data_IF_860442259660
#
_entry.id   IF_860442259660
#
_cell.length_a   1.000
_cell.length_b   1.000
_cell.length_c   1.000
_cell.angle_alpha   90.00
_cell.angle_beta   90.00
_cell.angle_gamma   90.00
#
_symmetry.space_group_name_H-M   'P 1'
#
loop_
_entity.id
_entity.type
_entity.pdbx_description
1 polymer ?
#
# COMPACT_ATOMS: atom_id res chain seq x y z
N UNK A 1 43.76 24.83 16.29
CA UNK A 1 43.23 23.94 15.80
C UNK A 1 42.08 23.48 16.61
N UNK A 2 40.83 23.40 16.24
CA UNK A 2 39.57 23.33 16.88
C UNK A 2 38.54 22.92 16.04
N UNK A 3 38.79 22.57 14.66
CA UNK A 3 37.76 22.39 13.62
C UNK A 3 37.63 21.66 13.33
N UNK A 4 38.11 20.20 13.58
CA UNK A 4 37.92 18.69 13.22
C UNK A 4 36.82 17.81 13.80
N UNK A 5 36.02 18.33 15.19
CA UNK A 5 35.43 17.36 16.05
C UNK A 5 34.00 17.74 15.81
N UNK A 6 33.82 18.80 15.18
CA UNK A 6 32.66 19.67 14.79
C UNK A 6 31.92 19.56 12.96
N UNK A 7 33.00 19.23 12.93
CA UNK A 7 32.68 18.71 11.21
C UNK A 7 32.62 17.13 11.07
N UNK A 8 33.39 16.25 12.24
CA UNK A 8 33.16 14.79 12.10
C UNK A 8 31.69 14.45 12.30
N UNK A 9 31.23 15.36 13.55
CA UNK A 9 29.49 15.56 14.52
C UNK A 9 28.73 15.67 13.28
N UNK A 10 29.41 16.81 12.78
CA UNK A 10 27.91 17.54 11.77
C UNK A 10 28.24 16.07 10.25
N UNK A 11 28.81 15.60 9.88
CA UNK A 11 28.77 14.33 8.65
C UNK A 11 28.39 13.30 9.43
N UNK A 12 28.47 13.03 10.42
CA UNK A 12 27.86 11.72 11.20
C UNK A 12 26.26 11.82 11.80
N UNK A 13 25.84 13.36 12.07
CA UNK A 13 24.31 13.90 11.80
C UNK A 13 23.83 13.48 10.77
N UNK A 14 24.38 14.47 9.82
CA UNK A 14 23.83 14.44 7.94
C UNK A 14 23.46 13.00 7.49
N UNK A 15 25.09 12.11 7.99
CA UNK A 15 24.51 10.77 7.29
C UNK A 15 23.35 9.77 7.85
N UNK A 16 23.43 9.98 9.20
CA UNK A 16 22.56 9.00 10.06
C UNK A 16 20.78 9.81 9.75
N UNK A 17 20.81 11.11 9.74
CA UNK A 17 19.56 11.63 8.75
C UNK A 17 19.33 11.04 7.78
N UNK A 18 19.90 10.75 6.70
CA UNK A 18 20.09 10.36 5.74
C UNK A 18 19.83 9.10 5.16
N UNK A 19 20.26 8.50 6.30
CA UNK A 19 19.88 6.87 5.68
C UNK A 19 18.41 6.79 6.88
N UNK A 20 18.20 7.43 7.82
CA UNK A 20 17.04 7.21 8.46
C UNK A 20 15.94 7.39 7.34
N UNK A 21 16.05 8.64 7.17
CA UNK A 21 15.12 9.26 6.03
C UNK A 21 15.43 8.09 4.72
N UNK A 22 16.07 7.52 4.46
CA UNK A 22 16.25 6.59 3.04
C UNK A 22 15.40 5.20 3.57
N UNK A 23 15.67 4.95 5.05
CA UNK A 23 14.63 3.52 5.42
C UNK A 23 13.36 4.19 5.50
N UNK A 24 12.68 5.14 5.86
CA UNK A 24 10.99 5.25 6.14
C UNK A 24 11.22 5.54 4.74
N UNK A 25 11.71 6.34 3.48
CA UNK A 25 10.94 6.00 2.14
C UNK A 25 10.94 4.52 1.65
N UNK A 26 11.59 3.74 2.03
CA UNK A 26 11.51 2.91 1.62
C UNK A 26 10.42 1.89 2.03
N UNK A 27 10.19 2.50 3.57
CA UNK A 27 9.47 1.22 3.89
C UNK A 27 8.16 1.70 3.95
N UNK A 28 8.19 3.16 3.31
CA UNK A 28 6.64 3.87 2.61
C UNK A 28 6.50 3.37 1.46
N UNK A 29 7.73 3.17 0.32
CA UNK A 29 7.27 2.63 -0.94
C UNK A 29 6.50 0.91 -0.95
N UNK A 30 7.29 0.66 0.13
CA UNK A 30 6.75 -0.99 0.49
C UNK A 30 5.20 -1.16 0.48
N UNK A 31 5.14 -0.30 1.64
CA UNK A 31 3.65 -0.40 2.47
C UNK A 31 2.56 0.21 1.33
N UNK A 32 3.56 1.30 0.50
CA UNK A 32 2.26 1.76 -1.01
C UNK A 32 1.92 0.64 -1.66
N UNK A 33 3.00 -0.27 -2.32
CA UNK A 33 3.16 -1.44 -2.80
C UNK A 33 2.26 -2.61 -2.50
N UNK A 34 2.51 -2.50 -1.27
CA UNK A 34 1.59 -3.75 -0.78
C UNK A 34 0.19 -3.80 -0.93
N UNK A 35 -0.50 -2.56 -0.44
CA UNK A 35 -1.79 -2.40 -0.49
C UNK A 35 -2.04 -2.53 -1.52
N UNK A 36 -1.64 -1.82 -2.93
CA UNK A 36 -1.81 -1.96 -4.25
C UNK A 36 -2.34 -3.54 -4.40
N UNK A 37 -1.13 -4.61 -4.01
CA UNK A 37 -1.13 -6.11 -4.91
C UNK A 37 -2.86 -6.12 -3.64
N UNK A 38 -2.47 -6.37 -2.74
CA UNK A 38 -3.71 -7.04 -1.67
C UNK A 38 -5.13 -6.31 -2.00
N UNK A 39 -5.24 -5.20 -2.23
CA UNK A 39 -6.49 -4.87 -2.77
C UNK A 39 -6.75 -5.47 -4.35
N UNK A 40 -5.50 -5.73 -5.17
CA UNK A 40 -5.64 -6.29 -6.66
C UNK A 40 -6.31 -7.68 -6.08
N UNK A 41 -5.88 -8.94 -4.76
CA UNK A 41 -5.91 -10.37 -4.65
C UNK A 41 -7.55 -9.92 -3.78
N UNK A 42 -7.64 -9.51 -3.24
CA UNK A 42 -8.98 -9.02 -2.27
C UNK A 42 -10.28 -8.70 -3.59
N UNK A 43 -10.02 -8.23 -4.44
CA UNK A 43 -10.84 -8.14 -5.63
C UNK A 43 -11.33 -9.11 -6.20
N UNK A 44 -9.94 -10.15 -6.70
CA UNK A 44 -10.13 -11.20 -6.93
C UNK A 44 -10.98 -12.41 -6.15
N UNK A 45 -10.62 -12.56 -5.11
CA UNK A 45 -11.36 -13.53 -3.99
C UNK A 45 -12.79 -13.10 -3.68
N UNK A 46 -13.10 -12.09 -3.47
CA UNK A 46 -14.28 -11.41 -3.43
C UNK A 46 -15.09 -11.82 -4.63
N UNK A 47 -14.79 -11.79 -6.06
CA UNK A 47 -15.73 -12.75 -7.01
C UNK A 47 -15.68 -13.80 -6.85
N UNK A 48 -14.65 -14.90 -6.17
CA UNK A 48 -15.21 -15.99 -6.18
C UNK A 48 -15.95 -16.44 -4.60
N UNK A 49 -16.46 -18.21 -4.72
CA UNK A 49 -17.18 -18.63 -3.55
C UNK A 49 -16.76 -18.91 -2.32
N UNK A 50 -15.02 -18.85 -2.68
CA UNK A 50 -14.03 -19.82 -1.84
C UNK A 50 -14.28 -18.91 -0.22
N UNK A 51 -14.97 -19.11 0.72
CA UNK A 51 -15.00 -18.10 1.75
C UNK A 51 -14.08 -17.96 2.87
N UNK A 52 -12.90 -19.02 2.77
CA UNK A 52 -11.36 -19.07 3.25
C UNK A 52 -10.43 -18.12 2.51
N UNK A 53 -10.67 -18.64 1.16
CA UNK A 53 -10.20 -17.25 0.13
C UNK A 53 -10.17 -15.97 0.56
N UNK A 54 -11.58 -15.68 0.76
CA UNK A 54 -11.76 -14.21 0.89
C UNK A 54 -11.54 -13.31 2.03
N UNK A 55 -11.19 -14.70 3.21
CA UNK A 55 -11.25 -13.68 4.50
C UNK A 55 -9.78 -13.46 4.80
N UNK A 56 -8.96 -14.78 4.01
CA UNK A 56 -7.31 -14.65 4.05
C UNK A 56 -6.95 -13.73 2.94
N UNK A 57 -7.52 -13.13 1.84
CA UNK A 57 -7.09 -11.85 1.17
C UNK A 57 -7.86 -10.68 2.04
N UNK A 58 -9.13 -10.78 2.86
CA UNK A 58 -9.17 -9.75 3.43
C UNK A 58 -8.19 -9.49 4.80
N UNK A 59 -7.84 -10.20 5.12
CA UNK A 59 -7.22 -10.21 5.99
C UNK A 59 -5.89 -9.35 5.69
N UNK A 60 -5.08 -9.96 4.44
CA UNK A 60 -3.97 -9.47 3.91
C UNK A 60 -4.20 -7.99 3.70
N UNK A 61 -5.25 -7.44 3.12
CA UNK A 61 -5.64 -5.95 3.09
C UNK A 61 -5.46 -5.26 4.26
N UNK A 62 -6.44 -6.24 5.29
CA UNK A 62 -6.60 -5.31 6.46
C UNK A 62 -4.45 -4.97 6.80
N UNK A 63 -4.17 -6.51 7.28
CA UNK A 63 -2.74 -6.18 7.32
C UNK A 63 -1.68 -4.55 6.66
N UNK A 64 -1.82 -5.34 5.32
CA UNK A 64 -1.47 -4.11 3.92
C UNK A 64 -1.66 -2.63 4.84
N UNK A 65 -3.17 -2.54 5.00
CA UNK A 65 -3.76 -1.21 5.54
C UNK A 65 -3.01 -0.50 6.39
N UNK A 66 -2.73 -1.19 7.50
CA UNK A 66 -2.30 -1.35 9.01
C UNK A 66 -0.88 -0.96 8.59
N UNK A 67 0.15 -1.30 7.96
CA UNK A 67 1.41 -1.41 7.32
C UNK A 67 1.55 0.01 6.62
N UNK A 68 0.79 0.70 5.69
CA UNK A 68 0.46 1.66 5.33
C UNK A 68 -0.09 2.69 6.52
N UNK A 69 -1.03 2.87 6.80
CA UNK A 69 -0.74 3.68 8.38
C UNK A 69 -0.02 3.79 9.18
N UNK A 70 1.48 2.87 9.28
CA UNK A 70 1.84 2.70 10.46
C UNK A 70 3.17 3.60 9.82
N UNK A 71 3.37 3.28 8.23
CA UNK A 71 4.30 4.03 7.64
C UNK A 71 4.27 5.49 7.46
N UNK A 72 3.28 5.56 6.70
CA UNK A 72 2.44 7.32 6.78
C UNK A 72 2.74 7.91 8.30
N UNK A 73 2.50 7.29 9.16
CA UNK A 73 2.03 8.21 10.87
C UNK A 73 3.91 8.42 11.25
N UNK A 74 4.44 7.34 10.88
CA UNK A 74 6.20 7.42 11.54
C UNK A 74 6.62 8.27 10.08
N UNK A 75 6.25 8.82 9.13
CA UNK A 75 6.98 9.23 8.13
C UNK A 75 8.21 10.28 8.86
N UNK A 76 8.84 10.92 8.40
CA UNK A 76 9.66 12.25 8.79
C UNK A 76 9.17 13.41 8.14
N UNK A 77 8.19 13.26 7.06
CA UNK A 77 7.55 14.39 6.17
C UNK A 77 6.46 14.76 7.00
N UNK A 78 5.98 16.11 7.06
CA UNK A 78 4.93 16.15 7.87
C UNK A 78 3.70 16.28 7.15
N UNK A 79 4.00 16.55 5.85
CA UNK A 79 2.96 16.26 4.93
C UNK A 79 2.28 14.92 4.57
N UNK A 80 3.02 14.00 4.58
CA UNK A 80 2.72 12.74 4.48
C UNK A 80 2.88 11.70 6.05
N UNK A 81 2.72 12.18 7.09
CA UNK A 81 2.00 11.94 8.27
C UNK A 81 0.82 12.98 8.89
N UNK A 82 0.76 13.80 8.37
CA UNK A 82 -0.27 14.62 8.46
C UNK A 82 -1.59 13.66 7.44
N UNK A 83 -0.84 12.90 6.44
CA UNK A 83 -2.39 12.18 6.13
C UNK A 83 -2.65 11.07 6.86
N UNK A 84 -2.33 10.44 8.04
CA UNK A 84 -2.58 9.82 9.10
C UNK A 84 -4.33 9.97 9.58
N UNK A 85 -4.27 11.29 9.88
CA UNK A 85 -6.07 12.10 9.96
C UNK A 85 -6.98 11.82 8.92
N UNK A 86 -6.71 11.64 7.56
CA UNK A 86 -7.53 11.45 6.44
C UNK A 86 -7.78 10.08 6.09
N UNK A 87 -6.79 9.27 6.83
CA UNK A 87 -7.16 7.63 6.62
C UNK A 87 -7.93 7.11 7.75
N UNK A 88 -7.80 7.84 9.41
CA UNK A 88 -8.11 7.83 10.04
C UNK A 88 -10.28 7.85 9.98
N UNK A 89 -10.11 9.27 9.45
CA UNK A 89 -11.23 9.80 9.13
C UNK A 89 -12.02 8.81 7.97
N UNK A 90 -11.62 8.52 6.96
CA UNK A 90 -11.93 7.63 5.92
C UNK A 90 -12.56 6.10 6.59
N UNK A 91 -11.67 5.52 7.50
CA UNK A 91 -11.93 4.45 7.81
C UNK A 91 -13.18 4.54 8.80
N UNK A 92 -12.96 5.74 9.47
CA UNK A 92 -14.44 5.92 10.48
C UNK A 92 -15.90 6.47 10.01
N UNK A 93 -15.58 7.26 9.16
CA UNK A 93 -16.54 6.87 7.68
C UNK A 93 -17.46 5.63 7.45
N UNK A 94 -16.39 4.89 7.16
CA UNK A 94 -17.13 3.58 6.73
C UNK A 94 -17.21 2.59 7.78
N UNK A 95 -17.08 2.56 8.93
CA UNK A 95 -16.72 1.90 10.39
C UNK A 95 -18.58 1.01 9.95
N UNK A 96 -19.35 1.58 10.17
CA UNK A 96 -20.71 0.49 10.02
C UNK A 96 -20.65 -0.54 9.06
N UNK A 97 -20.14 0.21 7.67
CA UNK A 97 -20.32 -0.85 6.54
C UNK A 97 -19.31 -2.06 6.35
N UNK A 98 -18.22 -1.37 7.65
CA UNK A 98 -16.99 -2.39 7.60
C UNK A 98 -17.45 -4.00 8.87
N UNK A 99 -18.18 -3.17 9.96
CA UNK A 99 -18.51 -3.82 10.37
C UNK A 99 -19.23 -5.18 10.34
N UNK A 100 -20.25 -4.61 9.60
CA UNK A 100 -20.73 -5.84 9.18
C UNK A 100 -20.40 -6.95 8.23
N UNK A 101 -19.09 -6.58 7.53
CA UNK A 101 -17.92 -7.79 7.02
C UNK A 101 -17.06 -8.07 7.92
N UNK A 102 -17.10 -7.67 9.13
CA UNK A 102 -16.35 -8.29 10.50
C UNK A 102 -15.32 -7.52 10.62
N UNK A 103 -15.00 -6.51 10.01
CA UNK A 103 -13.88 -5.97 9.88
C UNK A 103 -14.41 -4.19 10.75
N UNK A 104 -13.79 -4.28 12.10
CA UNK A 104 -13.37 -3.35 13.13
C UNK A 104 -12.63 -2.08 12.60
N UNK A 105 -13.09 -1.10 12.86
CA UNK A 105 -12.27 0.66 12.80
C UNK A 105 -11.36 0.72 14.45
N UNK A 106 -10.76 0.65 14.82
CA UNK A 106 -9.94 1.30 16.23
C UNK A 106 -10.14 2.45 16.50
N UNK A 107 -10.38 2.96 17.65
CA UNK A 107 -9.97 4.57 18.12
C UNK A 107 -8.56 4.84 17.25
N UNK A 108 -7.39 4.44 17.12
CA UNK A 108 -6.07 4.72 16.16
C UNK A 108 -6.54 4.59 14.45
N UNK A 109 -7.93 4.46 14.43
CA UNK A 109 -7.62 4.43 12.74
C UNK A 109 -7.41 3.17 12.40
N UNK A 110 -6.76 2.32 12.91
CA UNK A 110 -6.60 0.53 12.39
C UNK A 110 -7.71 -0.11 12.78
N UNK A 111 -7.11 -1.20 11.48
CA UNK A 111 -8.21 -2.17 11.32
C UNK A 111 -8.12 -3.53 11.95
N UNK A 112 -9.15 -4.12 12.19
CA UNK A 112 -8.72 -5.46 12.57
C UNK A 112 -10.16 -6.30 11.96
N UNK A 113 -9.79 -7.70 11.92
CA UNK A 113 -10.79 -8.65 11.15
C UNK A 113 -10.94 -9.65 12.14
N UNK A 114 -12.74 -9.91 12.31
CA UNK A 114 -12.88 -11.09 13.45
C UNK A 114 -13.20 -12.02 11.79
N UNK A 115 -12.33 -13.32 12.60
CA UNK A 115 -13.12 -14.75 11.38
C UNK A 115 -14.24 -14.95 11.63
N UNK A 116 -14.85 -15.12 13.16
CA UNK A 116 -16.34 -15.36 12.91
C UNK A 116 -17.56 -14.54 12.10
N UNK A 117 -17.05 -13.50 12.72
CA UNK A 117 -18.07 -12.16 11.92
C UNK A 117 -17.72 -12.07 10.58
N UNK A 118 -16.86 -12.40 10.44
CA UNK A 118 -16.50 -12.38 9.08
C UNK A 118 -17.39 -13.54 7.90
N UNK A 119 -17.12 -14.63 8.20
CA UNK A 119 -17.61 -15.56 8.14
C UNK A 119 -19.19 -16.04 8.14
N UNK A 120 -19.81 -15.27 8.86
CA UNK A 120 -21.49 -15.14 9.46
C UNK A 120 -21.46 -13.90 8.47
N UNK A 121 -20.62 -13.23 8.08
CA UNK A 121 -21.49 -11.90 7.07
C UNK A 121 -22.11 -12.16 5.69
N UNK A 122 -23.25 -11.97 5.87
CA UNK A 122 -23.66 -11.51 4.35
C UNK A 122 -22.93 -11.32 3.34
N UNK A 123 -23.07 -12.34 1.46
CA UNK A 123 -22.68 -11.38 0.75
C UNK A 123 -22.48 -10.11 -0.18
N UNK A 124 -23.50 -9.74 0.57
CA UNK A 124 -23.61 -7.67 0.31
C UNK A 124 -22.72 -7.29 0.97
N UNK A 125 -22.78 -7.23 2.02
CA UNK A 125 -22.28 -7.24 2.94
C UNK A 125 -20.32 -6.83 3.06
N UNK A 126 -20.09 -7.85 2.61
CA UNK A 126 -18.70 -8.12 2.03
C UNK A 126 -18.46 -7.86 1.35
N UNK A 127 -19.01 -7.61 0.07
CA UNK A 127 -19.03 -7.11 -1.49
C UNK A 127 -19.05 -5.62 -1.02
N UNK A 128 -20.14 -5.01 -0.22
CA UNK A 128 -20.41 -3.29 -0.06
C UNK A 128 -18.72 -2.94 0.64
N UNK A 129 -18.33 -3.97 1.52
CA UNK A 129 -17.54 -3.17 2.35
C UNK A 129 -15.58 -3.60 1.82
N UNK A 130 -15.41 -4.36 1.00
CA UNK A 130 -14.74 -4.95 0.52
C UNK A 130 -14.34 -5.52 -0.73
N UNK A 131 -15.67 -5.68 -1.69
CA UNK A 131 -15.35 -5.92 -3.43
C UNK A 131 -15.03 -4.98 -4.03
N UNK A 132 -15.01 -5.24 -4.95
CA UNK A 132 -14.24 -4.69 -6.29
C UNK A 132 -15.11 -3.25 -6.36
N UNK A 133 -16.18 -2.63 -5.74
CA UNK A 133 -16.41 -1.78 -6.12
C UNK A 133 -16.62 -1.32 -4.45
N UNK A 134 -16.20 -1.55 -3.72
CA UNK A 134 -16.03 -0.58 -2.54
C UNK A 134 -15.41 0.14 -2.59
N UNK A 135 -15.99 1.61 -2.02
CA UNK A 135 -16.14 2.81 -1.67
C UNK A 135 -14.60 2.87 -0.93
N UNK A 136 -14.72 2.31 0.45
CA UNK A 136 -13.84 2.25 1.44
C UNK A 136 -12.39 1.55 0.32
N UNK A 137 -12.58 0.73 -0.30
CA UNK A 137 -11.29 -0.14 -0.53
C UNK A 137 -10.51 0.91 -1.83
N UNK A 138 -11.37 1.84 -2.35
CA UNK A 138 -11.06 2.63 -3.46
C UNK A 138 -10.10 3.73 -3.20
N UNK A 139 -10.76 4.09 -1.87
CA UNK A 139 -10.30 5.65 -1.18
C UNK A 139 -9.15 4.97 -0.41
N UNK A 140 -8.95 3.77 0.18
CA UNK A 140 -7.27 3.44 0.44
C UNK A 140 -6.36 3.49 -0.26
N UNK A 141 -6.70 2.81 -2.04
CA UNK A 141 -5.91 3.27 -3.04
C UNK A 141 -5.31 4.80 -3.14
N UNK A 142 -6.50 5.51 -3.30
CA UNK A 142 -6.42 6.92 -3.57
C UNK A 142 -5.27 7.34 -2.42
N UNK A 143 -5.57 6.89 -1.25
CA UNK A 143 -4.18 7.77 0.12
C UNK A 143 -3.55 6.87 -0.49
N UNK A 144 -3.00 5.82 -1.05
CA UNK A 144 -1.71 5.47 -1.25
C UNK A 144 -1.11 6.11 -2.10
N UNK A 145 -2.08 6.71 -3.62
CA UNK A 145 -1.22 7.18 -4.54
C UNK A 145 -0.68 8.56 -4.02
N UNK A 146 -1.58 9.34 -3.28
CA UNK A 146 -1.80 10.75 -2.82
C UNK A 146 -0.05 10.53 -1.64
N UNK A 147 -0.12 9.57 -1.29
CA UNK A 147 1.14 9.30 0.00
C UNK A 147 2.64 9.32 -1.05
N UNK A 148 2.49 8.37 -1.82
CA UNK A 148 3.80 8.49 -2.77
C UNK A 148 3.87 9.68 -3.20
N UNK A 149 3.02 10.22 -3.71
CA UNK A 149 3.22 11.66 -4.77
C UNK A 149 4.28 12.73 -3.87
N UNK A 150 3.58 12.74 -2.49
CA UNK A 150 4.39 13.48 -1.56
C UNK A 150 5.96 12.80 -0.56
N UNK A 151 6.12 11.62 -1.11
CA UNK A 151 7.14 11.00 -0.13
C UNK A 151 8.44 11.35 -1.14
N UNK A 152 8.49 11.52 -2.34
CA UNK A 152 9.95 11.55 -2.96
C UNK A 152 10.51 10.34 -3.42
N UNK A 153 9.78 9.26 -2.12
CA UNK A 153 9.79 7.87 -3.42
C UNK A 153 8.50 7.29 -3.96
N UNK A 154 9.09 7.40 -5.59
CA UNK A 154 8.80 6.26 -6.67
C UNK A 154 8.40 6.69 -7.91
N UNK A 155 9.17 5.87 -9.11
CA UNK A 155 8.97 6.26 -9.86
C UNK A 155 7.80 4.86 -10.22
N UNK A 156 6.63 5.75 -10.88
CA UNK A 156 5.08 5.33 -11.11
C UNK A 156 5.58 4.91 -12.29
N UNK A 157 6.04 3.73 -12.75
CA UNK A 157 5.45 2.34 -13.94
C UNK A 157 4.44 1.83 -13.80
N UNK A 158 3.45 1.82 -14.14
CA UNK A 158 2.45 0.86 -14.08
C UNK A 158 1.50 1.48 -12.85
N UNK A 159 0.61 2.78 -13.58
CA UNK A 159 -0.97 2.36 -13.20
C UNK A 159 -2.05 3.38 -13.75
N UNK A 160 -2.28 3.09 -14.86
CA UNK A 160 -3.37 3.74 -15.96
C UNK A 160 -4.57 3.70 -15.49
N UNK A 161 -5.22 4.79 -14.94
CA UNK A 161 -6.66 5.08 -14.32
C UNK A 161 -7.14 4.24 -13.18
N UNK A 162 -6.95 4.54 -12.01
CA UNK A 162 -8.20 5.27 -11.46
C UNK A 162 -8.59 6.43 -11.08
N UNK A 163 -9.49 7.06 -11.94
CA UNK A 163 -9.83 8.46 -12.30
C UNK A 163 -11.62 7.98 -11.67
N UNK A 164 -11.74 9.05 -10.75
CA UNK A 164 -13.23 9.03 -9.56
C UNK A 164 -14.23 8.93 -9.91
N UNK A 165 -14.63 8.69 -11.44
CA UNK A 165 -15.93 8.52 -11.66
C UNK A 165 -15.89 7.24 -12.82
N UNK A 166 -16.82 6.08 -12.88
CA UNK A 166 -17.35 4.91 -13.50
C UNK A 166 -16.52 5.39 -14.76
N UNK A 167 -16.09 4.52 -15.05
CA UNK A 167 -15.46 4.07 -17.02
C UNK A 167 -14.77 3.01 -17.03
N UNK A 168 -14.88 2.16 -17.38
CA UNK A 168 -14.05 0.92 -18.04
C UNK A 168 -12.79 1.72 -19.21
N UNK A 169 -11.75 1.89 -19.15
CA UNK A 169 -10.66 1.89 -19.89
C UNK A 169 -9.70 1.43 -20.06
N UNK A 170 -10.13 0.63 -21.21
CA UNK A 170 -9.15 -0.78 -21.58
C UNK A 170 -7.92 -0.50 -22.53
N UNK A 171 -7.12 -0.48 -21.11
CA UNK A 171 -5.80 -0.92 -21.20
C UNK A 171 -5.10 -0.78 -19.17
N UNK A 172 -5.09 -2.03 -18.76
CA UNK A 172 -4.46 -2.17 -17.99
C UNK A 172 -4.29 -3.31 -17.29
N UNK A 173 -3.31 -4.19 -16.82
CA UNK A 173 -2.94 -4.72 -16.45
C UNK A 173 -3.10 -6.50 -16.49
N UNK A 174 -3.77 -6.77 -17.78
CA UNK A 174 -3.63 -7.70 -18.14
C UNK A 174 -3.25 -7.88 -19.77
N UNK A 175 -1.75 -7.46 -19.76
CA UNK A 175 -0.98 -8.59 -20.80
C UNK A 175 0.43 -8.11 -20.33
N UNK A 176 0.88 -9.30 -19.02
CA UNK A 176 2.12 -9.89 -19.57
C UNK A 176 2.87 -11.06 -19.20
N UNK A 177 2.35 -11.51 -20.54
CA UNK A 177 3.31 -12.54 -21.14
C UNK A 177 3.81 -12.00 -22.62
N UNK A 178 4.37 -11.26 -22.99
CA UNK A 178 5.23 -10.48 -24.17
C UNK A 178 5.71 -9.27 -24.29
N UNK A 179 6.98 -9.49 -24.44
CA UNK A 179 8.11 -8.91 -24.87
C UNK A 179 8.48 -7.49 -24.14
N UNK A 180 9.69 -6.80 -22.94
CA UNK A 180 10.60 -6.98 -23.84
C UNK A 180 11.43 -6.40 -22.61
N UNK A 181 12.32 -7.43 -22.43
CA UNK A 181 13.62 -7.29 -21.36
C UNK A 181 14.83 -6.51 -22.18
N UNK A 182 14.89 -5.39 -22.65
CA UNK A 182 16.44 -4.86 -22.19
C UNK A 182 17.07 -4.08 -21.21
N UNK A 183 18.20 -4.91 -20.79
CA UNK A 183 19.55 -3.73 -20.48
C UNK A 183 19.37 -4.33 -18.54
N UNK A 184 20.27 -5.04 -18.23
CA UNK A 184 20.99 -4.84 -16.98
C UNK A 184 22.42 -5.75 -17.42
N UNK A 185 23.22 -5.12 -17.49
CA UNK A 185 24.66 -5.68 -17.83
C UNK A 185 24.96 -6.08 -16.48
N UNK A 186 25.47 -7.45 -16.58
CA UNK A 186 26.45 -8.01 -15.49
C UNK A 186 26.70 -9.44 -15.37
N UNK A 187 27.67 -9.98 -16.00
CA UNK A 187 28.87 -11.05 -15.87
C UNK A 187 28.25 -12.53 -15.88
N UNK A 188 28.73 -13.00 -16.56
CA UNK A 188 29.37 -14.15 -16.88
C UNK A 188 30.29 -14.13 -17.57
N UNK A 189 31.83 -15.12 -17.19
CA UNK A 189 32.48 -15.60 -17.91
C UNK A 189 32.94 -15.96 -19.23
N UNK A 190 33.95 -15.40 -20.31
CA UNK A 190 34.93 -16.26 -20.79
C UNK A 190 34.69 -17.69 -21.34
N UNK A 191 34.42 -17.84 -22.46
CA UNK A 191 35.62 -18.61 -23.61
C UNK A 191 35.50 -18.76 -24.87
N UNK A 192 36.56 -18.76 -25.87
CA UNK A 192 36.70 -19.07 -27.30
C UNK A 192 37.23 -17.72 -28.18
N UNK A 193 38.55 -18.32 -27.96
CA UNK A 193 39.14 -18.01 -29.29
C UNK A 193 39.59 -19.04 -30.10
N UNK A 194 39.16 -19.21 -31.52
CA UNK A 194 39.47 -19.90 -32.62
C UNK A 194 39.93 -21.76 -31.53
#
# INVERSE_FOLDING_TARGET
MKSNSANAARKTYQTTATTKAAAYSGSLSEAVSGIASSVSDLSKAMSGTDREKMFDAAKSFVDSYNDMYSAVSNSRNAFVSGRTSIMTNTAKAYSGTLEKAGVTVGKDGKLSIDKEKFMEADDKALSSALGRNSTFTGSVVSQAVNVSRYSDSFSYTSYGGYNSYGGYSKNSLFDYAGTTQSGVLAGYLLNQWI
#
